data_IF_473523338954
#
_entry.id   IF_473523338954
#
_cell.length_a   1.000
_cell.length_b   1.000
_cell.length_c   1.000
_cell.angle_alpha   90.00
_cell.angle_beta   90.00
_cell.angle_gamma   90.00
#
_symmetry.space_group_name_H-M   'P 1'
#
loop_
_entity.id
_entity.type
_entity.pdbx_description
1 polymer ?
#
# COMPACT_ATOMS: atom_id res chain seq x y z
N UNK A 1 -13.84 6.86 6.93
CA UNK A 1 -12.51 7.07 6.22
C UNK A 1 -12.82 7.24 5.30
N UNK A 2 -12.14 8.36 4.20
CA UNK A 2 -12.72 9.07 3.29
C UNK A 2 -11.38 8.08 2.31
N UNK A 3 -12.04 7.44 1.22
CA UNK A 3 -11.12 6.01 0.53
C UNK A 3 -10.81 6.79 -0.56
N UNK A 4 -11.53 8.13 -0.81
CA UNK A 4 -11.08 8.79 -1.85
C UNK A 4 -9.66 9.55 -1.91
N UNK A 5 -9.05 9.53 -0.88
CA UNK A 5 -7.38 9.73 -0.80
C UNK A 5 -6.66 8.48 -1.28
N UNK A 6 -7.07 7.29 -1.32
CA UNK A 6 -6.12 5.94 -1.63
C UNK A 6 -5.96 6.03 -2.94
N UNK A 7 -4.62 6.15 -3.63
CA UNK A 7 -4.29 5.79 -5.34
C UNK A 7 -5.23 4.22 -6.02
N UNK A 8 -6.07 4.46 -6.90
CA UNK A 8 -6.12 3.41 -7.29
C UNK A 8 -5.42 2.75 -7.84
N UNK A 9 -5.51 1.35 -8.10
CA UNK A 9 -4.28 0.46 -8.50
C UNK A 9 -4.83 0.83 -10.01
N UNK A 10 -3.55 0.47 -11.20
CA UNK A 10 -3.85 0.42 -12.21
C UNK A 10 -4.45 -0.60 -13.06
N UNK A 11 -4.36 -1.77 -12.41
CA UNK A 11 -4.98 -3.17 -12.59
C UNK A 11 -6.27 -3.37 -12.40
N UNK A 12 -6.70 -3.01 -11.17
CA UNK A 12 -8.45 -3.42 -10.72
C UNK A 12 -8.81 -1.99 -10.82
N UNK A 13 -8.51 -1.07 -10.59
CA UNK A 13 -9.10 0.34 -10.75
C UNK A 13 -9.07 0.95 -9.12
N UNK A 14 -9.10 -0.40 -8.20
CA UNK A 14 -9.78 -0.42 -6.74
C UNK A 14 -8.19 0.64 -5.91
N UNK A 15 -8.34 0.50 -5.10
CA UNK A 15 -7.10 0.84 -4.01
C UNK A 15 -6.77 -0.59 -3.44
N UNK A 16 -5.34 -0.42 -3.73
CA UNK A 16 -4.24 -1.64 -3.31
C UNK A 16 -4.58 -2.58 -2.03
N UNK A 17 -4.59 -3.01 -1.70
CA UNK A 17 -4.94 -3.89 -0.66
C UNK A 17 -3.63 -4.82 -0.36
N UNK A 18 -3.83 -4.75 0.87
CA UNK A 18 -2.68 -6.17 1.90
C UNK A 18 -1.96 -6.58 1.36
N UNK A 19 -0.68 -6.90 0.71
CA UNK A 19 -0.49 -8.02 0.33
C UNK A 19 -0.49 -7.93 -1.75
N UNK A 20 -1.04 -7.23 -2.08
CA UNK A 20 -0.84 -6.77 -3.31
C UNK A 20 0.52 -6.62 -4.36
N UNK A 21 0.98 -7.98 -5.06
CA UNK A 21 2.14 -7.02 -5.80
C UNK A 21 2.33 -6.65 -6.80
N UNK A 22 2.97 -5.59 -6.53
CA UNK A 22 3.47 -4.79 -8.08
C UNK A 22 4.30 -5.08 -9.11
N UNK A 23 4.62 -4.51 -9.97
CA UNK A 23 5.15 -4.70 -11.24
C UNK A 23 6.68 -5.13 -10.90
N UNK A 24 6.96 -4.34 -10.15
CA UNK A 24 8.63 -4.78 -9.68
C UNK A 24 8.99 -5.42 -8.35
N UNK A 25 7.54 -6.52 -8.49
CA UNK A 25 7.82 -7.78 -6.99
C UNK A 25 7.51 -7.07 -5.62
N UNK A 26 7.24 -5.64 -4.94
CA UNK A 26 7.30 -5.05 -4.13
C UNK A 26 5.39 -5.34 -3.69
N UNK A 27 5.82 -5.46 -2.28
CA UNK A 27 4.29 -6.28 -1.95
C UNK A 27 3.81 -5.00 -1.18
N UNK A 28 2.40 -4.40 -1.14
CA UNK A 28 1.47 -3.50 -0.89
C UNK A 28 1.50 -3.78 0.78
N UNK A 29 1.72 -3.05 2.19
CA UNK A 29 1.79 -3.00 3.32
C UNK A 29 0.70 -2.84 3.67
N UNK A 30 0.17 -1.35 3.56
CA UNK A 30 -0.88 -0.82 3.81
C UNK A 30 -1.26 0.87 3.29
N UNK A 31 -1.75 1.50 3.46
CA UNK A 31 -1.71 3.21 3.28
C UNK A 31 -1.72 3.94 4.92
N UNK A 32 -0.58 4.56 5.14
CA UNK A 32 0.03 4.87 6.26
C UNK A 32 -0.83 6.15 6.77
N UNK A 33 -1.42 6.65 7.79
CA UNK A 33 -2.48 7.80 8.28
C UNK A 33 -1.47 8.76 7.74
N UNK A 34 -0.11 9.19 6.35
CA UNK A 34 0.03 10.62 6.83
C UNK A 34 -0.24 10.67 4.75
N UNK A 35 -0.90 12.13 4.59
CA UNK A 35 -0.96 12.47 3.37
C UNK A 35 0.07 13.29 2.95
N UNK A 36 0.57 13.13 1.92
CA UNK A 36 1.20 14.20 0.82
C UNK A 36 0.75 15.39 0.43
N UNK A 37 1.42 16.39 0.11
CA UNK A 37 1.00 17.91 0.08
C UNK A 37 0.45 17.42 -1.58
N UNK A 38 0.27 16.50 -2.37
CA UNK A 38 -0.76 16.11 -3.45
C UNK A 38 -2.33 15.30 -3.02
N UNK A 39 -2.39 15.36 -1.29
CA UNK A 39 -3.48 14.88 -0.68
C UNK A 39 -3.76 13.28 -0.64
N UNK A 40 -3.20 12.61 -1.29
CA UNK A 40 -3.27 11.21 -1.30
C UNK A 40 -2.16 10.26 -0.17
N UNK A 41 -2.70 9.46 0.49
CA UNK A 41 -2.35 8.71 1.68
C UNK A 41 -0.42 8.37 1.02
N UNK A 42 0.08 8.29 2.23
CA UNK A 42 1.50 7.88 1.74
C UNK A 42 1.49 6.06 1.50
N UNK A 43 1.56 5.30 1.09
CA UNK A 43 1.59 3.69 0.42
C UNK A 43 3.42 3.41 0.75
N UNK A 44 2.76 2.22 2.31
CA UNK A 44 3.69 1.58 2.83
C UNK A 44 3.92 0.26 1.98
N UNK A 45 5.05 0.18 1.13
CA UNK A 45 5.77 -0.94 0.38
C UNK A 45 6.89 -1.83 0.81
N UNK A 46 6.45 -3.07 0.99
CA UNK A 46 7.78 -4.16 1.30
C UNK A 46 8.44 -4.50 -0.10
N UNK A 47 9.76 -4.70 -0.06
CA UNK A 47 10.55 -5.18 -1.29
C UNK A 47 10.54 -6.54 -2.00
N UNK A 48 10.08 -7.27 -0.24
CA UNK A 48 10.02 -8.87 -0.92
C UNK A 48 8.89 -9.75 0.33
N UNK A 49 8.37 -10.63 0.35
CA UNK A 49 7.27 -11.37 1.37
C UNK A 49 8.00 -11.40 2.59
N UNK A 50 9.48 -11.50 2.90
CA UNK A 50 9.45 -11.13 4.22
C UNK A 50 9.69 -10.27 5.14
N UNK A 51 9.98 -8.67 4.25
CA UNK A 51 9.79 -7.50 4.80
C UNK A 51 8.16 -7.58 5.21
N UNK A 52 7.57 -7.89 3.90
CA UNK A 52 5.54 -7.61 3.94
C UNK A 52 5.52 -8.39 5.57
N UNK A 53 5.46 -9.88 5.47
CA UNK A 53 5.35 -10.67 6.68
C UNK A 53 5.76 -9.91 7.94
N UNK A 54 7.32 -9.48 7.69
CA UNK A 54 7.56 -8.85 9.02
C UNK A 54 7.00 -7.56 9.65
N UNK A 55 6.41 -6.81 8.53
CA UNK A 55 5.85 -6.02 8.62
C UNK A 55 4.14 -5.62 9.54
N UNK A 56 3.71 -6.74 8.88
CA UNK A 56 2.21 -7.30 9.25
C UNK A 56 2.16 -7.97 10.17
N UNK A 57 3.60 -8.51 10.98
CA UNK A 57 3.50 -9.36 11.98
C UNK A 57 3.82 -8.88 13.26
N UNK A 58 4.45 -7.61 13.00
CA UNK A 58 4.64 -5.92 14.23
C UNK A 58 3.62 -5.33 14.51
N UNK A 59 2.76 -6.34 15.35
CA UNK A 59 1.37 -5.61 15.72
C UNK A 59 1.56 -5.45 17.15
#
# INVERSE_FOLDING_TARGET
MEDHFKRPNKLTGMPYESGFEDEDGRFFVKYLNKQGNDGYYFEEWARDKESYLKKINKS
#
